data_IF_330396902077
#
_entry.id   IF_330396902077
#
_cell.length_a   1.000
_cell.length_b   1.000
_cell.length_c   1.000
_cell.angle_alpha   90.00
_cell.angle_beta   90.00
_cell.angle_gamma   90.00
#
_symmetry.space_group_name_H-M   'P 1'
#
loop_
_entity.id
_entity.type
_entity.pdbx_description
1 polymer ?
#
# COMPACT_ATOMS: atom_id res chain seq x y z
N UNK A 1 -19.80 -12.09 6.46
CA UNK A 1 -18.56 -11.22 7.11
C UNK A 1 -18.39 -10.35 7.40
N UNK A 2 -18.46 -9.71 8.12
CA UNK A 2 -17.37 -8.24 8.50
C UNK A 2 -16.34 -8.54 8.38
N UNK A 3 -15.56 -8.07 7.19
CA UNK A 3 -14.33 -8.12 7.60
C UNK A 3 -13.42 -7.17 8.25
N UNK A 4 -13.08 -7.22 9.64
CA UNK A 4 -12.79 -6.58 10.57
C UNK A 4 -11.33 -6.60 10.12
N UNK A 5 -10.66 -5.29 10.11
CA UNK A 5 -9.56 -4.94 9.68
C UNK A 5 -8.57 -5.42 10.60
N UNK A 6 -7.20 -6.23 10.75
CA UNK A 6 -6.78 -6.92 11.69
C UNK A 6 -5.83 -5.24 12.40
N UNK A 7 -5.68 -4.99 13.76
CA UNK A 7 -4.85 -3.79 14.32
C UNK A 7 -3.75 -3.44 13.54
N UNK A 8 -2.74 -4.22 13.07
CA UNK A 8 -1.44 -3.63 11.83
C UNK A 8 -2.44 -3.52 10.69
N UNK A 9 -3.58 -3.57 10.23
CA UNK A 9 -3.94 -3.37 8.99
C UNK A 9 -4.77 -1.85 9.18
N UNK A 10 -4.95 -1.63 10.22
CA UNK A 10 -5.60 -0.09 10.72
C UNK A 10 -4.51 0.69 11.31
N UNK A 11 -3.53 0.55 11.51
CA UNK A 11 -2.21 1.32 12.06
C UNK A 11 -1.55 1.50 10.73
N UNK A 12 -1.49 0.57 9.85
CA UNK A 12 -0.50 0.51 8.69
C UNK A 12 -1.74 1.73 7.70
N UNK A 13 -3.10 1.75 7.72
CA UNK A 13 -3.55 2.86 7.24
C UNK A 13 -3.68 4.30 7.92
N UNK A 14 -3.84 4.27 9.48
CA UNK A 14 -3.52 5.44 9.83
C UNK A 14 -2.38 6.30 9.33
N UNK A 15 -0.92 5.03 9.22
CA UNK A 15 0.23 5.87 9.35
C UNK A 15 0.44 6.19 8.06
N UNK A 16 0.23 5.42 6.59
CA UNK A 16 0.12 6.07 5.59
C UNK A 16 -0.77 7.54 5.05
N UNK A 17 -2.12 7.52 6.03
CA UNK A 17 -2.54 8.71 6.06
C UNK A 17 -2.12 9.83 6.38
N UNK A 18 -1.39 9.74 7.68
CA UNK A 18 -0.91 11.03 8.54
C UNK A 18 0.27 11.62 7.87
N UNK A 19 0.86 10.27 6.99
CA UNK A 19 2.61 10.79 6.46
C UNK A 19 2.37 11.74 4.91
N UNK A 20 1.27 11.30 4.34
CA UNK A 20 0.26 11.93 3.48
C UNK A 20 1.81 11.91 1.74
N UNK A 21 2.44 10.86 2.31
CA UNK A 21 3.77 10.46 1.02
C UNK A 21 3.88 8.81 1.34
N UNK A 22 4.32 8.59 0.18
CA UNK A 22 4.69 7.06 0.37
C UNK A 22 5.79 6.44 1.05
N UNK A 23 6.00 5.44 1.68
CA UNK A 23 6.47 4.94 2.73
C UNK A 23 7.39 3.23 2.12
N UNK A 24 8.33 3.49 2.14
CA UNK A 24 9.50 2.43 1.98
C UNK A 24 9.16 1.63 3.23
N UNK A 25 10.10 -0.04 2.92
CA UNK A 25 9.36 -0.88 3.77
C UNK A 25 10.46 -0.77 4.88
N UNK A 26 11.28 -0.31 5.03
CA UNK A 26 12.19 0.06 6.38
C UNK A 26 11.54 0.98 6.86
N UNK A 27 11.26 2.67 6.54
CA UNK A 27 10.04 3.78 6.74
C UNK A 27 8.79 2.52 7.46
N UNK A 28 8.21 1.85 7.12
CA UNK A 28 7.43 0.95 7.49
C UNK A 28 7.76 0.48 9.21
N UNK A 29 8.47 -0.34 8.72
CA UNK A 29 9.43 -1.21 10.38
C UNK A 29 9.67 -0.07 11.28
N UNK A 30 10.49 1.02 11.12
CA UNK A 30 10.62 1.67 12.15
C UNK A 30 9.49 2.49 12.78
N UNK A 31 8.05 2.43 12.25
CA UNK A 31 7.22 3.21 13.31
C UNK A 31 6.25 1.93 13.44
N UNK A 32 6.49 0.15 13.12
CA UNK A 32 6.14 -0.83 14.36
C UNK A 32 7.06 -1.51 14.68
N UNK A 33 7.65 -0.98 15.34
CA UNK A 33 8.95 -2.14 16.20
C UNK A 33 8.49 -3.14 16.59
N UNK A 34 7.26 -3.35 17.37
CA UNK A 34 6.79 -4.88 18.04
C UNK A 34 6.32 -5.37 17.18
N UNK A 35 5.95 -4.96 15.79
CA UNK A 35 4.98 -6.27 15.01
C UNK A 35 5.93 -6.81 14.24
N UNK A 36 5.61 -7.93 14.58
CA UNK A 36 6.08 -9.29 13.19
C UNK A 36 6.23 -9.08 11.95
N UNK A 37 7.48 -9.19 11.53
CA UNK A 37 7.62 -8.65 10.03
C UNK A 37 6.49 -9.69 8.97
N UNK A 38 6.38 -10.86 9.40
CA UNK A 38 5.86 -11.76 7.85
C UNK A 38 4.38 -10.84 7.86
N UNK A 39 3.81 -10.84 9.28
CA UNK A 39 2.29 -10.18 9.67
C UNK A 39 2.55 -8.51 8.60
N UNK A 40 3.46 -7.84 9.30
CA UNK A 40 3.05 -6.61 8.19
C UNK A 40 3.25 -6.89 6.25
N UNK A 41 4.11 -7.62 6.45
CA UNK A 41 3.99 -7.96 4.66
C UNK A 41 2.74 -8.66 3.63
N UNK A 42 1.94 -9.48 4.76
CA UNK A 42 0.63 -10.33 4.69
C UNK A 42 -0.21 -9.28 4.69
N UNK A 43 -0.38 -8.32 5.45
CA UNK A 43 -1.69 -7.49 5.45
C UNK A 43 -1.25 -6.23 4.72
N UNK A 44 -0.26 -5.73 4.29
CA UNK A 44 0.60 -4.78 2.94
C UNK A 44 -0.22 -5.82 1.62
N UNK A 45 0.33 -6.80 1.65
CA UNK A 45 -0.31 -7.63 0.21
C UNK A 45 -2.10 -7.38 0.03
N UNK A 46 -2.33 -7.72 1.81
CA UNK A 46 -3.90 -8.03 1.58
C UNK A 46 -4.10 -6.73 1.17
N UNK A 47 -3.80 -5.30 1.96
CA UNK A 47 -4.00 -4.04 1.33
C UNK A 47 -4.34 -3.65 0.12
N UNK A 48 -3.20 -3.84 -0.80
CA UNK A 48 -2.96 -3.77 -1.88
C UNK A 48 -3.83 -4.27 -2.68
N UNK A 49 -3.64 -5.97 -2.68
CA UNK A 49 -4.96 -6.54 -3.52
C UNK A 49 -6.80 -5.72 -3.13
N UNK A 50 -6.97 -5.39 -2.20
CA UNK A 50 -8.07 -4.81 -2.02
C UNK A 50 -8.38 -3.17 -2.35
N UNK A 51 -7.06 -3.17 -3.16
CA UNK A 51 -7.01 -1.33 -3.94
C UNK A 51 -7.35 -0.35 -2.55
N UNK A 52 -6.81 -1.07 -1.28
CA UNK A 52 -6.79 0.48 -0.08
C UNK A 52 -5.59 0.89 -0.22
N UNK A 53 -4.20 0.03 -0.59
CA UNK A 53 -2.73 0.69 -0.48
C UNK A 53 -2.47 0.24 -1.44
N UNK A 54 -1.51 1.31 -2.47
CA UNK A 54 -0.53 1.16 -3.84
C UNK A 54 0.22 0.68 -3.40
N UNK A 55 1.45 0.20 -4.55
CA UNK A 55 2.59 -0.06 -4.12
C UNK A 55 3.44 -0.07 -5.77
N UNK A 56 5.12 0.82 -5.65
CA UNK A 56 4.83 0.51 -6.89
C UNK A 56 6.94 1.01 -5.96
N UNK A 57 8.04 1.26 -7.48
CA UNK A 57 8.98 1.54 -6.97
C UNK A 57 9.32 2.85 -7.28
N UNK A 58 10.07 3.42 -6.31
CA UNK A 58 10.38 5.01 -6.23
C UNK A 58 11.64 5.18 -7.04
N UNK A 59 12.03 5.54 -7.94
CA UNK A 59 12.88 5.44 -9.03
C UNK A 59 13.97 6.08 -8.97
N UNK A 60 13.81 6.83 -8.16
CA UNK A 60 15.33 8.36 -7.56
C UNK A 60 15.86 7.05 -6.36
N UNK A 61 15.65 6.04 -5.74
CA UNK A 61 15.92 5.52 -4.80
C UNK A 61 15.44 3.53 -4.96
N UNK A 62 15.15 3.62 -6.08
CA UNK A 62 14.92 1.90 -6.42
C UNK A 62 14.34 1.36 -5.31
N UNK A 63 13.33 1.68 -4.51
CA UNK A 63 12.93 1.29 -3.50
C UNK A 63 11.57 0.94 -3.40
N UNK A 64 11.27 -0.21 -2.71
CA UNK A 64 9.54 -0.29 -3.26
C UNK A 64 8.94 0.79 -2.02
N UNK A 65 8.10 1.24 -2.37
CA UNK A 65 7.28 2.05 -1.85
C UNK A 65 5.34 1.61 -1.92
N UNK A 66 4.81 2.04 -0.44
CA UNK A 66 3.76 2.01 0.02
C UNK A 66 2.62 3.54 0.08
N UNK A 67 1.54 3.66 -0.15
CA UNK A 67 0.68 4.95 -0.30
C UNK A 67 -0.63 4.62 -0.03
N UNK A 68 -1.66 5.52 0.17
CA UNK A 68 -2.85 5.15 0.35
C UNK A 68 -3.64 5.23 -1.18
N UNK A 69 -4.51 4.78 -2.14
CA UNK A 69 -5.08 4.96 -3.06
C UNK A 69 -5.87 6.54 -3.22
N UNK A 70 -6.10 7.03 -2.28
CA UNK A 70 -6.30 8.83 -2.33
C UNK A 70 -5.39 9.29 -2.23
N UNK A 71 -4.57 9.55 -1.52
CA UNK A 71 -3.00 9.98 -1.52
C UNK A 71 -2.26 9.68 -2.84
N UNK A 72 -2.06 11.44 -3.56
CA UNK A 72 -0.69 11.45 -4.28
C UNK A 72 0.64 11.36 -3.40
N UNK A 73 1.02 10.41 -4.24
CA UNK A 73 2.27 9.89 -3.05
C UNK A 73 3.81 10.80 -2.97
N UNK A 74 3.40 12.10 -4.06
CA UNK A 74 4.83 13.26 -4.35
C UNK A 74 6.18 12.80 -4.43
N UNK A 75 5.74 11.93 -4.80
CA UNK A 75 7.39 11.10 -5.43
C UNK A 75 7.50 10.59 -6.79
N UNK A 76 8.66 10.15 -7.31
CA UNK A 76 9.19 9.65 -8.55
C UNK A 76 8.85 8.29 -8.99
N UNK A 77 7.50 8.18 -8.79
CA UNK A 77 7.03 6.42 -8.08
C UNK A 77 6.33 5.99 -9.57
N UNK A 78 7.09 4.52 -9.93
CA UNK A 78 6.40 4.11 -11.13
C UNK A 78 5.53 3.00 -10.42
N UNK A 79 3.99 2.88 -10.38
CA UNK A 79 3.49 2.28 -10.03
C UNK A 79 3.55 0.65 -10.00
N UNK A 80 3.37 -0.02 -9.30
CA UNK A 80 3.05 -1.66 -9.78
C UNK A 80 0.96 -1.71 -9.44
N UNK A 81 0.99 -2.82 -11.10
CA UNK A 81 -0.54 -3.14 -11.00
C UNK A 81 -0.40 -3.88 -10.28
N UNK A 82 -1.02 -4.80 -9.63
CA UNK A 82 -1.41 -6.47 -9.12
C UNK A 82 -1.64 -7.10 -10.67
N UNK A 83 -0.69 -7.75 -11.11
CA UNK A 83 -1.13 -8.58 -12.43
C UNK A 83 -2.27 -9.52 -11.98
N UNK A 84 -2.57 -9.94 -10.80
CA UNK A 84 -3.88 -10.81 -10.36
C UNK A 84 -4.75 -10.34 -10.45
N UNK A 85 -5.00 -9.02 -10.40
CA UNK A 85 -6.27 -8.10 -10.81
C UNK A 85 -6.89 -7.46 -12.19
N UNK A 86 -8.36 -8.10 -11.91
CA UNK A 86 -8.70 -7.47 -13.23
C UNK A 86 -8.46 -6.26 -13.83
N UNK A 87 -7.83 -5.99 -15.53
CA UNK A 87 -7.74 -4.31 -15.69
C UNK A 87 -9.31 -3.88 -15.52
N UNK A 88 -9.41 -2.68 -14.65
CA UNK A 88 -10.56 -2.04 -15.11
C UNK A 88 -11.12 -2.12 -16.43
N UNK A 89 -12.59 -2.88 -16.64
CA UNK A 89 -12.98 -3.05 -17.61
C UNK A 89 -13.53 -1.69 -17.94
N UNK A 90 -12.43 -0.98 -19.38
CA UNK A 90 -13.03 -0.03 -19.85
C UNK A 90 -14.40 -0.21 -20.10
N UNK A 91 -15.53 0.38 -19.45
CA UNK A 91 -16.91 0.32 -20.13
C UNK A 91 -16.66 0.84 -21.51
N UNK A 92 -16.66 0.48 -22.73
CA UNK A 92 -17.08 0.70 -23.97
C UNK A 92 -19.09 0.76 -23.41
N UNK A 93 -19.33 1.70 -23.28
CA UNK A 93 -20.76 2.68 -23.49
C UNK A 93 -20.59 2.41 -25.11
N UNK A 94 -21.24 1.47 -26.11
CA UNK A 94 -21.48 1.66 -27.18
C UNK A 94 -22.91 1.93 -27.27
#
# INVERSE_FOLDING_TARGET
MRTDLSDIAKHLILLLRDKSAALNFDELREQLPDADFQWIVAELMMLWRSRVVRRGVDTKTGRVVYWLNDVNPNRHIQEEVDPLLPRPQEDHHV
#
